data_IF_491770774351
#
_entry.id   IF_491770774351
#
_cell.length_a   1.000
_cell.length_b   1.000
_cell.length_c   1.000
_cell.angle_alpha   90.00
_cell.angle_beta   90.00
_cell.angle_gamma   90.00
#
_symmetry.space_group_name_H-M   'P 1'
#
loop_
_entity.id
_entity.type
_entity.pdbx_description
1 polymer ?
#
# COMPACT_ATOMS: atom_id res chain seq x y z
N UNK A 1 -37.70 86.24 -12.69
CA UNK A 1 -36.80 86.64 -12.56
C UNK A 1 -35.52 86.17 -13.29
N UNK A 2 -34.49 86.35 -14.18
CA UNK A 2 -33.57 87.07 -14.14
C UNK A 2 -32.34 86.29 -13.81
N UNK A 3 -31.74 86.16 -14.30
CA UNK A 3 -31.02 86.15 -15.62
C UNK A 3 -29.62 85.31 -15.76
N UNK A 4 -29.36 84.77 -16.79
CA UNK A 4 -28.28 84.49 -17.83
C UNK A 4 -26.86 85.10 -17.61
N UNK A 5 -26.21 84.46 -17.56
CA UNK A 5 -24.75 85.28 -18.20
C UNK A 5 -23.50 83.68 -18.64
N UNK A 6 -23.73 84.30 -19.80
CA UNK A 6 -22.12 83.07 -20.18
C UNK A 6 -21.11 83.68 -20.32
N UNK A 7 -20.06 82.82 -20.56
CA UNK A 7 -19.02 83.28 -21.38
C UNK A 7 -18.21 82.22 -21.49
N UNK A 8 -17.73 81.58 -22.74
CA UNK A 8 -16.46 81.65 -23.34
C UNK A 8 -15.33 80.57 -23.20
N UNK A 9 -15.10 79.91 -24.17
CA UNK A 9 -13.90 79.51 -24.93
C UNK A 9 -12.59 79.67 -24.45
N UNK A 10 -11.68 78.13 -24.29
CA UNK A 10 -10.61 78.32 -23.89
C UNK A 10 -9.87 76.58 -24.60
N UNK A 11 -9.92 77.31 -25.42
CA UNK A 11 -9.20 75.58 -26.64
C UNK A 11 -7.87 75.26 -26.20
N UNK A 12 -7.06 74.43 -25.49
CA UNK A 12 -6.10 73.99 -25.14
C UNK A 12 -5.58 72.46 -25.17
N UNK A 13 -5.31 72.49 -26.26
CA UNK A 13 -4.29 71.21 -27.33
C UNK A 13 -3.16 70.45 -26.27
N UNK A 14 -3.37 69.72 -25.39
CA UNK A 14 -2.37 68.83 -24.98
C UNK A 14 -2.00 67.51 -25.53
N UNK A 15 -1.22 67.17 -25.79
CA UNK A 15 -1.00 65.67 -26.60
C UNK A 15 -0.56 65.34 -25.59
N UNK A 16 -1.09 64.27 -25.19
CA UNK A 16 -0.54 63.22 -24.02
C UNK A 16 -0.40 61.65 -24.51
N UNK A 17 0.91 61.65 -24.55
CA UNK A 17 1.17 60.04 -25.08
C UNK A 17 0.88 59.08 -24.57
N UNK A 18 -0.54 58.04 -24.79
CA UNK A 18 -0.27 57.30 -24.00
C UNK A 18 0.66 56.29 -24.06
N UNK A 19 1.29 55.89 -23.14
CA UNK A 19 2.51 54.28 -22.74
C UNK A 19 1.21 53.40 -22.73
N UNK A 20 1.32 52.71 -23.57
CA UNK A 20 0.23 51.49 -23.58
C UNK A 20 1.69 50.15 -22.87
N UNK A 21 1.37 50.15 -21.27
CA UNK A 21 1.87 49.28 -20.72
C UNK A 21 1.23 47.73 -21.03
N UNK A 22 1.17 46.99 -22.13
CA UNK A 22 1.71 45.45 -22.44
C UNK A 22 1.91 44.83 -21.19
N UNK A 23 1.11 44.85 -19.99
CA UNK A 23 1.55 43.28 -19.02
C UNK A 23 1.32 42.12 -19.71
N UNK A 24 2.81 41.60 -20.22
CA UNK A 24 3.09 40.22 -20.66
C UNK A 24 3.01 39.67 -19.49
N UNK A 25 1.79 38.75 -19.43
CA UNK A 25 2.04 37.72 -18.44
C UNK A 25 2.38 36.40 -18.78
N UNK A 26 3.43 36.18 -18.36
CA UNK A 26 4.46 34.96 -18.16
C UNK A 26 3.73 34.27 -18.10
N UNK A 27 2.85 33.49 -18.82
CA UNK A 27 1.81 31.83 -18.24
C UNK A 27 3.28 31.03 -17.37
N UNK A 28 3.43 31.15 -16.29
CA UNK A 28 4.63 30.07 -16.33
C UNK A 28 3.47 28.63 -16.42
N UNK A 29 3.99 27.95 -17.19
CA UNK A 29 3.88 26.79 -17.90
C UNK A 29 4.69 25.97 -16.44
N UNK A 30 3.75 25.29 -15.46
CA UNK A 30 4.25 23.81 -14.74
C UNK A 30 4.71 23.09 -15.89
N UNK A 31 5.79 22.73 -15.43
CA UNK A 31 6.59 21.63 -16.01
C UNK A 31 6.22 20.69 -15.80
N UNK A 32 5.77 19.54 -16.85
CA UNK A 32 5.20 18.21 -16.79
C UNK A 32 5.79 17.60 -15.01
N UNK A 33 5.11 17.57 -14.21
CA UNK A 33 5.43 16.37 -13.09
C UNK A 33 6.47 15.02 -13.38
N UNK A 34 7.92 15.27 -13.59
CA UNK A 34 8.22 14.03 -14.29
C UNK A 34 8.30 12.94 -12.85
N UNK A 35 7.40 12.15 -13.76
CA UNK A 35 7.43 10.69 -12.51
C UNK A 35 8.37 9.79 -12.01
N UNK A 36 8.21 9.72 -10.69
CA UNK A 36 9.07 9.46 -9.78
C UNK A 36 9.99 8.21 -10.07
N UNK A 37 10.98 8.22 -9.35
CA UNK A 37 12.05 6.49 -10.46
C UNK A 37 11.52 5.81 -9.20
N UNK A 38 11.76 5.14 -9.90
CA UNK A 38 11.99 3.35 -8.95
C UNK A 38 12.67 3.74 -7.71
N UNK A 39 13.56 4.54 -6.67
CA UNK A 39 14.34 5.09 -6.03
C UNK A 39 13.26 5.62 -4.97
N UNK A 40 12.63 6.82 -5.74
CA UNK A 40 11.45 7.78 -4.98
C UNK A 40 10.66 6.85 -4.30
N UNK A 41 10.09 5.62 -5.15
CA UNK A 41 9.28 4.93 -4.73
C UNK A 41 8.78 4.01 -3.60
N UNK A 42 10.70 3.30 -4.25
CA UNK A 42 10.58 2.45 -2.91
C UNK A 42 10.84 3.37 -1.70
N UNK A 43 12.00 4.10 -1.92
CA UNK A 43 11.81 5.47 -0.55
C UNK A 43 10.71 5.74 0.58
N UNK A 44 9.50 5.86 -0.47
CA UNK A 44 8.47 6.44 -0.03
C UNK A 44 7.77 5.04 0.47
N UNK A 45 7.71 4.25 0.17
CA UNK A 45 7.54 2.61 0.87
C UNK A 45 8.02 2.60 1.75
N UNK A 46 8.82 2.16 2.17
CA UNK A 46 9.60 1.83 3.09
C UNK A 46 9.90 3.43 4.35
N UNK A 47 9.83 4.37 4.28
CA UNK A 47 9.26 5.14 5.05
C UNK A 47 7.86 5.65 5.22
N UNK A 48 6.90 5.11 4.53
CA UNK A 48 5.30 5.06 5.27
C UNK A 48 5.71 3.71 6.05
N UNK A 49 5.71 2.82 5.92
CA UNK A 49 5.49 1.71 6.49
C UNK A 49 6.52 1.17 7.93
N UNK A 50 7.90 2.14 7.74
CA UNK A 50 8.83 2.13 8.67
C UNK A 50 7.43 3.22 9.95
N UNK A 51 7.60 4.60 9.58
CA UNK A 51 6.78 4.85 10.32
C UNK A 51 5.56 4.86 11.19
N UNK A 52 5.02 3.60 10.55
CA UNK A 52 3.94 3.18 11.13
C UNK A 52 3.73 2.27 12.71
N UNK A 53 2.97 2.39 13.44
CA UNK A 53 2.98 1.56 15.00
C UNK A 53 1.95 0.68 14.61
N UNK A 54 0.72 0.90 14.18
CA UNK A 54 -0.31 0.25 13.86
C UNK A 54 -0.71 0.68 12.25
N UNK A 55 -1.82 -0.78 11.96
CA UNK A 55 -2.20 -0.48 10.65
C UNK A 55 -3.40 -1.00 10.74
N UNK A 56 -4.44 -0.75 10.58
CA UNK A 56 -5.77 -1.31 9.85
C UNK A 56 -6.01 -0.93 8.63
N UNK A 57 -6.47 -2.53 7.44
CA UNK A 57 -7.17 -2.49 6.64
C UNK A 57 -8.37 -2.94 6.04
N UNK A 58 -9.03 -2.66 5.14
CA UNK A 58 -9.77 -4.17 4.69
C UNK A 58 -8.86 -4.80 3.42
N UNK A 59 -8.75 -6.47 3.18
CA UNK A 59 -8.22 -7.06 2.31
C UNK A 59 -9.44 -7.47 0.97
N UNK A 60 -8.86 -7.91 0.08
CA UNK A 60 -9.49 -9.05 -0.65
C UNK A 60 -8.24 -9.32 -1.46
N UNK A 61 -8.32 -10.78 -1.32
CA UNK A 61 -7.18 -12.34 -1.79
C UNK A 61 -7.99 -12.92 -2.42
N UNK A 62 -7.28 -13.17 -4.01
CA UNK A 62 -7.01 -13.98 -4.90
C UNK A 62 -5.99 -14.83 -5.52
N UNK A 63 -6.86 -16.06 -5.52
CA UNK A 63 -5.52 -17.50 -6.02
C UNK A 63 -6.10 -18.01 -6.62
N UNK A 64 -5.16 -18.38 -7.78
CA UNK A 64 -5.10 -18.67 -9.21
C UNK A 64 -4.08 -19.78 -9.25
N UNK A 65 -4.06 -21.10 -9.32
CA UNK A 65 -3.08 -22.10 -9.13
C UNK A 65 -3.28 -23.32 -9.33
N UNK A 66 -3.16 -24.14 -10.09
CA UNK A 66 -2.92 -25.91 -10.12
C UNK A 66 -4.71 -25.93 -10.66
N UNK A 67 -5.26 -25.30 -11.14
CA UNK A 67 -7.10 -25.26 -11.82
C UNK A 67 -7.41 -25.01 -10.49
N UNK A 68 -7.14 -24.25 -9.25
CA UNK A 68 -7.96 -23.70 -8.60
C UNK A 68 -8.11 -22.06 -8.47
N UNK A 69 -9.29 -21.70 -7.94
CA UNK A 69 -9.62 -20.64 -8.03
C UNK A 69 -10.00 -19.91 -6.81
N UNK A 70 -9.79 -18.87 -5.86
CA UNK A 70 -10.22 -18.58 -5.01
C UNK A 70 -10.32 -17.26 -4.32
N UNK A 71 -11.20 -16.91 -3.79
CA UNK A 71 -11.30 -15.87 -3.59
C UNK A 71 -11.74 -15.35 -2.04
N UNK A 72 -10.95 -14.85 -1.58
CA UNK A 72 -11.56 -14.23 -0.04
C UNK A 72 -11.35 -13.02 0.61
N UNK A 73 -11.93 -12.10 1.54
CA UNK A 73 -11.57 -11.10 1.79
C UNK A 73 -12.33 -11.36 3.85
N UNK A 74 -11.54 -9.96 4.24
CA UNK A 74 -11.54 -9.55 5.42
C UNK A 74 -10.88 -8.53 5.84
N UNK A 75 -10.18 -8.02 7.25
CA UNK A 75 -9.75 -7.31 8.04
C UNK A 75 -8.75 -7.46 8.16
N UNK A 76 -6.91 -6.86 7.67
CA UNK A 76 -5.92 -6.97 8.22
C UNK A 76 -5.93 -6.10 9.78
N UNK A 77 -5.02 -6.52 10.72
CA UNK A 77 -4.91 -5.70 11.90
C UNK A 77 -3.37 -5.76 11.70
N UNK A 78 -2.39 -4.80 12.35
CA UNK A 78 -0.92 -5.03 12.33
C UNK A 78 -0.35 -4.04 13.53
N UNK A 79 0.12 -4.42 14.26
CA UNK A 79 0.88 -3.93 15.54
C UNK A 79 2.57 -4.35 15.97
N UNK A 80 3.33 -3.16 15.28
CA UNK A 80 4.69 -3.13 15.60
C UNK A 80 5.40 -3.54 16.97
N UNK A 81 6.46 -4.43 17.11
CA UNK A 81 7.44 -5.19 16.52
C UNK A 81 6.10 -6.50 16.56
N UNK A 82 6.39 -6.75 14.90
CA UNK A 82 6.44 -8.26 14.55
C UNK A 82 4.40 -8.93 14.70
N UNK A 83 3.95 -8.15 15.24
CA UNK A 83 2.08 -8.60 15.25
C UNK A 83 1.24 -8.29 13.92
N UNK A 84 1.09 -9.39 13.60
CA UNK A 84 -0.29 -9.45 12.41
C UNK A 84 -1.67 -10.30 12.16
N UNK A 85 -2.98 -9.68 12.51
CA UNK A 85 -3.93 -10.83 11.99
C UNK A 85 -4.90 -10.49 10.99
N UNK A 86 -5.14 -11.38 10.69
CA UNK A 86 -5.98 -11.40 9.45
C UNK A 86 -7.23 -12.36 10.00
N UNK A 87 -8.36 -11.63 9.45
CA UNK A 87 -9.70 -11.86 9.99
C UNK A 87 -10.57 -12.21 8.66
N UNK A 88 -10.89 -13.38 8.28
CA UNK A 88 -11.65 -13.75 7.02
C UNK A 88 -12.91 -13.22 7.26
N UNK A 89 -13.45 -12.65 6.65
CA UNK A 89 -14.98 -12.42 6.63
C UNK A 89 -15.25 -13.54 5.58
N UNK A 90 -15.25 -13.93 4.95
CA UNK A 90 -15.51 -14.73 3.71
C UNK A 90 -15.92 -16.44 4.43
N UNK A 91 -14.87 -16.38 5.30
CA UNK A 91 -14.85 -17.93 6.40
C UNK A 91 -15.26 -17.38 7.71
N UNK A 92 -15.84 -17.52 8.38
CA UNK A 92 -16.06 -16.80 9.50
C UNK A 92 -15.28 -17.72 10.46
N UNK A 93 -14.45 -17.28 11.47
CA UNK A 93 -13.31 -17.68 12.32
C UNK A 93 -12.19 -18.33 11.77
N UNK A 94 -12.52 -17.76 10.53
CA UNK A 94 -10.68 -18.15 9.81
C UNK A 94 -9.93 -16.83 10.26
N UNK A 95 -8.63 -17.75 10.66
CA UNK A 95 -7.54 -16.74 10.57
C UNK A 95 -6.02 -16.78 11.09
N UNK A 96 -5.52 -15.98 10.19
CA UNK A 96 -4.03 -15.82 10.01
C UNK A 96 -3.59 -14.83 11.41
N UNK A 97 -3.03 -15.39 12.47
CA UNK A 97 -1.87 -14.94 13.37
C UNK A 97 -0.58 -14.83 13.89
N UNK A 98 -0.06 -13.98 13.40
CA UNK A 98 1.19 -13.72 14.45
C UNK A 98 1.38 -12.73 15.24
N UNK A 99 2.07 -13.58 16.49
CA UNK A 99 1.44 -12.61 17.85
C UNK A 99 2.79 -12.75 18.40
N UNK A 100 3.81 -12.20 17.61
CA UNK A 100 4.95 -11.64 17.79
C UNK A 100 6.29 -13.10 18.37
N UNK A 101 5.36 -14.57 18.44
CA UNK A 101 6.47 -15.61 19.18
C UNK A 101 5.97 -16.82 18.25
N UNK A 102 4.54 -16.83 17.71
CA UNK A 102 3.85 -17.81 16.50
C UNK A 102 3.10 -17.25 15.59
N UNK A 103 3.14 -18.03 14.31
CA UNK A 103 2.42 -17.80 13.64
C UNK A 103 1.15 -18.76 13.60
N UNK A 104 0.08 -18.17 13.51
CA UNK A 104 -1.13 -19.37 13.49
C UNK A 104 -1.52 -19.64 12.54
N UNK A 105 -2.14 -20.03 12.00
CA UNK A 105 -3.46 -20.68 10.98
C UNK A 105 -4.20 -21.90 11.22
N UNK A 106 -5.66 -20.97 11.25
CA UNK A 106 -6.98 -21.75 11.54
C UNK A 106 -8.10 -21.65 10.69
N UNK A 107 -8.48 -22.76 10.35
CA UNK A 107 -9.82 -22.60 9.54
C UNK A 107 -11.00 -23.37 10.65
N UNK A 108 -12.16 -22.83 10.54
CA UNK A 108 -13.25 -23.44 11.88
C UNK A 108 -13.71 -24.88 10.57
N UNK A 109 -13.36 -26.39 11.17
CA UNK A 109 -13.79 -27.79 10.75
C UNK A 109 -12.28 -28.00 10.47
N UNK A 110 -11.29 -27.67 10.46
CA UNK A 110 -9.90 -28.18 10.68
C UNK A 110 -9.79 -29.31 12.06
N UNK A 111 -8.72 -30.41 11.45
CA UNK A 111 -8.41 -31.15 12.34
C UNK A 111 -7.71 -30.67 13.68
N UNK A 112 -6.90 -30.02 13.12
CA UNK A 112 -5.95 -29.01 13.95
C UNK A 112 -5.75 -27.90 13.65
N UNK A 113 -5.39 -26.86 14.43
CA UNK A 113 -4.53 -25.44 14.55
C UNK A 113 -2.93 -25.31 14.06
N UNK A 114 -2.63 -25.07 13.09
CA UNK A 114 -1.19 -25.47 12.76
C UNK A 114 -0.53 -24.21 13.45
N UNK A 115 0.92 -24.58 14.08
CA UNK A 115 1.43 -23.23 14.57
C UNK A 115 2.91 -23.15 14.09
N UNK A 116 3.61 -22.11 14.04
CA UNK A 116 5.11 -21.72 13.31
C UNK A 116 5.92 -21.13 14.65
N UNK A 117 7.11 -21.52 14.62
CA UNK A 117 7.39 -19.94 14.95
C UNK A 117 8.04 -19.03 14.44
N UNK A 118 7.54 -18.00 14.76
CA UNK A 118 7.46 -16.45 14.38
C UNK A 118 9.20 -16.56 13.60
N UNK A 119 9.96 -16.68 13.79
CA UNK A 119 11.63 -16.24 13.14
C UNK A 119 11.59 -17.63 11.88
N UNK A 120 10.60 -18.67 11.53
CA UNK A 120 10.67 -19.46 10.11
C UNK A 120 9.57 -18.49 9.61
N UNK A 121 9.20 -17.92 9.55
CA UNK A 121 7.95 -17.16 9.01
C UNK A 121 8.70 -15.95 8.06
N UNK A 122 9.95 -15.37 9.18
CA UNK A 122 11.02 -14.49 8.23
C UNK A 122 11.82 -15.30 7.25
N UNK A 123 12.10 -17.02 7.60
CA UNK A 123 13.28 -17.18 6.80
C UNK A 123 12.23 -18.37 5.38
N UNK A 124 10.66 -18.33 5.33
CA UNK A 124 9.80 -17.95 4.51
C UNK A 124 9.87 -16.63 3.40
N UNK A 125 10.31 -15.54 4.19
CA UNK A 125 9.95 -14.57 3.61
C UNK A 125 8.62 -13.91 2.86
N UNK A 126 7.99 -14.14 4.06
CA UNK A 126 6.69 -14.02 3.01
C UNK A 126 6.37 -12.09 2.46
N UNK A 127 5.39 -12.11 1.68
CA UNK A 127 5.93 -10.47 0.96
C UNK A 127 5.07 -9.90 1.81
N UNK A 128 4.12 -10.45 2.66
CA UNK A 128 3.36 -9.62 3.72
C UNK A 128 4.65 -9.09 4.55
N UNK A 129 5.53 -9.55 4.90
CA UNK A 129 6.64 -8.59 5.45
C UNK A 129 6.93 -7.09 5.31
N UNK A 130 6.68 -6.94 4.28
CA UNK A 130 6.89 -5.07 3.90
C UNK A 130 5.75 -4.40 4.73
N UNK A 131 3.98 -5.04 4.91
CA UNK A 131 3.74 -4.11 5.64
C UNK A 131 3.88 -4.17 7.11
N UNK A 132 4.76 -5.42 7.62
CA UNK A 132 5.43 -5.16 9.07
C UNK A 132 6.17 -3.74 9.03
N UNK A 133 7.05 -2.79 8.27
CA UNK A 133 7.66 -2.57 7.91
C UNK A 133 9.23 -2.76 8.47
N UNK A 134 10.51 -1.95 8.66
CA UNK A 134 11.83 -2.56 9.13
C UNK A 134 12.38 -3.53 7.26
N UNK A 135 11.97 -2.97 6.08
CA UNK A 135 12.21 -3.39 4.88
C UNK A 135 13.07 -2.31 4.38
N UNK A 136 13.90 -2.83 3.49
CA UNK A 136 14.44 -2.17 2.20
C UNK A 136 14.62 -2.15 0.92
N UNK A 137 13.46 -2.42 0.04
CA UNK A 137 12.80 -2.80 -1.00
C UNK A 137 13.88 -2.91 -2.41
N UNK A 138 14.89 -2.08 -2.08
CA UNK A 138 16.04 -1.85 -3.03
C UNK A 138 16.71 -3.16 -2.88
N UNK A 139 17.01 -3.40 -1.62
CA UNK A 139 18.26 -4.39 -0.98
C UNK A 139 17.51 -5.85 -1.44
N UNK A 140 16.28 -5.80 -1.04
CA UNK A 140 15.14 -7.17 -1.08
C UNK A 140 14.92 -7.31 -2.22
N UNK A 141 14.77 -6.93 -2.69
CA UNK A 141 14.27 -6.78 -4.41
C UNK A 141 15.45 -6.86 -5.52
N UNK A 142 15.59 -8.32 -6.37
CA UNK A 142 16.30 -8.31 -7.52
C UNK A 142 15.54 -7.61 -8.65
N UNK A 143 16.31 -6.69 -9.44
CA UNK A 143 15.97 -6.44 -10.84
C UNK A 143 14.80 -5.01 -10.56
N UNK A 144 14.68 -4.30 -9.14
CA UNK A 144 13.59 -3.87 -9.13
C UNK A 144 13.21 -2.72 -10.05
N UNK A 145 11.76 -2.63 -10.91
CA UNK A 145 11.85 -1.86 -11.69
C UNK A 145 10.65 -1.08 -10.98
N UNK A 146 10.28 0.31 -11.97
CA UNK A 146 8.94 0.57 -11.65
C UNK A 146 7.78 0.90 -13.13
N UNK A 147 6.82 0.88 -12.85
CA UNK A 147 6.11 1.42 -13.80
C UNK A 147 4.52 2.23 -13.77
N UNK A 148 4.28 3.13 -14.84
CA UNK A 148 2.64 3.73 -14.49
C UNK A 148 1.77 2.64 -13.72
N UNK A 149 0.82 2.47 -12.82
CA UNK A 149 -0.42 1.59 -12.74
C UNK A 149 -1.27 2.07 -13.22
N UNK A 150 -2.69 1.60 -12.30
CA UNK A 150 -3.80 1.97 -12.60
C UNK A 150 -4.39 3.29 -11.40
N UNK A 151 -5.36 4.01 -12.23
CA UNK A 151 -5.67 5.53 -11.67
C UNK A 151 -4.70 6.20 -10.75
N UNK A 152 -3.62 6.26 -11.67
CA UNK A 152 -1.75 7.28 -11.30
C UNK A 152 -1.44 6.63 -10.21
N UNK A 153 -1.12 5.85 -10.01
CA UNK A 153 -0.34 4.31 -9.21
C UNK A 153 0.45 3.87 -9.58
N UNK A 154 1.57 3.16 -9.29
CA UNK A 154 3.26 3.07 -10.07
C UNK A 154 3.03 1.36 -9.22
N UNK A 155 3.56 0.62 -10.21
CA UNK A 155 3.74 -0.90 -10.02
C UNK A 155 5.26 -1.19 -9.77
N UNK A 156 5.44 -1.15 -8.90
CA UNK A 156 7.19 -1.60 -8.31
C UNK A 156 7.19 -3.21 -8.58
N UNK A 157 8.08 -3.57 -9.41
CA UNK A 157 8.07 -5.05 -9.43
C UNK A 157 9.75 -5.68 -9.54
N UNK A 158 9.51 -6.88 -9.34
CA UNK A 158 11.35 -7.00 -8.60
C UNK A 158 11.03 -8.77 -8.39
N UNK A 159 12.19 -9.33 -8.15
CA UNK A 159 12.48 -10.76 -7.93
C UNK A 159 12.51 -10.39 -6.16
N UNK A 160 12.26 -11.33 -5.09
CA UNK A 160 12.40 -10.98 -3.84
C UNK A 160 14.05 -11.78 -3.56
N UNK A 161 14.70 -11.56 -3.23
CA UNK A 161 16.53 -12.30 -3.38
C UNK A 161 16.25 -13.26 -2.10
N UNK A 162 16.74 -14.09 -2.95
CA UNK A 162 16.93 -15.82 -2.22
C UNK A 162 14.96 -16.10 -2.49
N UNK A 163 14.83 -15.91 -2.82
CA UNK A 163 13.42 -16.55 -3.28
C UNK A 163 13.34 -17.23 -4.47
N UNK A 164 14.24 -16.94 -5.96
CA UNK A 164 14.24 -16.97 -6.91
C UNK A 164 13.64 -18.05 -7.36
N UNK A 165 14.19 -19.05 -6.49
CA UNK A 165 13.19 -20.62 -6.89
C UNK A 165 11.85 -20.83 -6.74
N UNK A 166 11.39 -19.78 -6.17
CA UNK A 166 9.25 -20.01 -5.64
C UNK A 166 8.88 -18.83 -6.44
N UNK A 167 9.42 -17.59 -6.20
CA UNK A 167 8.38 -16.65 -6.60
C UNK A 167 9.82 -16.36 -7.96
N UNK A 168 8.65 -15.97 -8.89
CA UNK A 168 9.34 -15.41 -10.32
C UNK A 168 9.00 -14.11 -10.45
N UNK A 169 7.91 -13.84 -9.26
CA UNK A 169 7.78 -12.18 -9.57
C UNK A 169 7.03 -11.78 -8.04
N UNK A 170 7.25 -10.92 -7.23
CA UNK A 170 6.78 -9.78 -6.55
C UNK A 170 6.41 -8.33 -7.43
N UNK A 171 5.24 -8.09 -7.24
CA UNK A 171 4.83 -6.60 -7.97
C UNK A 171 3.88 -6.18 -6.77
N UNK A 172 4.06 -4.64 -6.24
CA UNK A 172 3.34 -3.62 -5.31
C UNK A 172 2.81 -2.72 -6.34
N UNK A 173 1.46 -2.64 -5.67
CA UNK A 173 0.72 -1.61 -6.40
C UNK A 173 0.96 -0.67 -5.34
N UNK A 174 1.58 0.89 -5.56
CA UNK A 174 1.63 1.64 -4.74
C UNK A 174 1.14 2.91 -5.63
N UNK A 175 0.53 3.92 -4.22
CA UNK A 175 0.21 5.25 -4.32
C UNK A 175 1.57 5.87 -4.69
N UNK A 176 1.30 7.24 -5.07
CA UNK A 176 2.63 8.28 -5.11
C UNK A 176 3.21 8.68 -4.12
N UNK A 177 2.56 8.42 -2.38
CA UNK A 177 3.01 8.60 -1.65
C UNK A 177 3.38 7.15 -0.59
N UNK A 178 3.71 6.33 -1.53
CA UNK A 178 4.17 4.85 -1.11
C UNK A 178 2.86 3.98 -0.47
N UNK A 179 1.98 4.57 0.07
CA UNK A 179 0.79 3.44 0.32
C UNK A 179 1.40 2.17 -0.83
N UNK A 180 1.06 0.98 0.38
CA UNK A 180 0.81 -0.56 -1.15
C UNK A 180 -0.52 -0.28 -0.94
N UNK A 181 -1.54 -0.94 -2.34
CA UNK A 181 -3.07 -1.10 -2.10
C UNK A 181 -2.72 -2.11 -2.98
N UNK A 182 -1.70 -2.43 -3.38
CA UNK A 182 -1.82 -4.05 -3.95
C UNK A 182 -0.93 -4.90 -3.59
N UNK A 183 -1.06 -6.64 -3.95
CA UNK A 183 0.56 -6.80 -3.49
C UNK A 183 0.07 -8.21 -4.40
N UNK A 184 1.23 -8.85 -5.74
CA UNK A 184 0.93 -9.12 -6.30
C UNK A 184 2.26 -11.10 -6.90
N UNK A 185 2.13 -11.79 -6.39
CA UNK A 185 3.37 -13.06 -6.46
C UNK A 185 2.81 -13.69 -7.40
N UNK A 186 3.74 -13.95 -8.08
CA UNK A 186 3.83 -15.13 -9.45
C UNK A 186 4.48 -16.37 -8.89
N UNK A 187 4.03 -17.26 -8.18
CA UNK A 187 5.10 -18.34 -8.41
C UNK A 187 5.88 -18.97 -9.40
N UNK A 188 6.96 -19.97 -9.48
CA UNK A 188 7.49 -20.24 -10.31
C UNK A 188 6.90 -21.56 -11.16
N UNK A 189 6.07 -21.72 -10.39
CA UNK A 189 4.73 -22.75 -11.05
C UNK A 189 3.41 -22.47 -11.74
N UNK A 190 3.79 -20.78 -11.63
CA UNK A 190 2.25 -20.18 -12.35
C UNK A 190 1.58 -19.76 -11.35
N UNK A 191 1.30 -20.09 -10.49
CA UNK A 191 0.11 -20.11 -9.56
C UNK A 191 0.43 -18.73 -9.19
N UNK A 192 -0.66 -17.76 -8.77
CA UNK A 192 -0.78 -15.77 -9.07
C UNK A 192 -1.87 -15.79 -7.66
N UNK A 193 -1.22 -15.44 -6.82
CA UNK A 193 -1.85 -14.58 -5.91
C UNK A 193 -1.58 -13.12 -5.69
N UNK A 194 -3.07 -12.44 -5.92
CA UNK A 194 -3.08 -10.84 -5.40
C UNK A 194 -3.83 -10.56 -4.23
N UNK A 195 -3.23 -9.34 -3.56
CA UNK A 195 -4.46 -8.93 -2.49
C UNK A 195 -4.26 -7.30 -2.88
N UNK A 196 -5.42 -6.80 -2.68
CA UNK A 196 -6.01 -5.74 -2.95
C UNK A 196 -6.29 -5.54 -1.41
N UNK A 197 -5.70 -3.80 -1.03
CA UNK A 197 -5.60 -3.35 0.19
C UNK A 197 -6.91 -1.94 0.34
N UNK A 198 -7.61 -2.13 1.10
CA UNK A 198 -8.74 -0.98 0.76
C UNK A 198 -8.94 -0.57 2.28
N UNK A 199 -9.82 0.90 2.73
CA UNK A 199 -9.47 1.82 3.90
C UNK A 199 -8.34 1.47 4.80
N UNK A 200 -7.06 2.17 4.40
CA UNK A 200 -6.39 1.82 5.18
C UNK A 200 -6.07 2.82 6.09
N UNK A 201 -6.23 2.59 7.61
CA UNK A 201 -5.92 3.23 8.68
C UNK A 201 -4.90 3.61 9.38
N UNK A 202 -3.63 4.13 9.05
CA UNK A 202 -2.28 4.03 9.45
C UNK A 202 -2.59 4.65 11.18
N UNK A 203 -1.82 3.93 11.65
CA UNK A 203 -1.84 4.32 13.54
C UNK A 203 -3.04 4.39 14.69
N UNK A 204 -3.57 2.91 13.42
CA UNK A 204 -5.11 2.72 14.21
C UNK A 204 -4.83 2.30 15.88
N UNK A 205 -6.17 3.08 16.56
CA UNK A 205 -6.06 2.11 17.95
C UNK A 205 -5.96 0.62 17.44
N UNK A 206 -5.74 -0.23 18.46
CA UNK A 206 -5.81 -1.65 18.50
C UNK A 206 -6.22 -1.98 19.86
N UNK A 207 -7.23 -2.89 19.96
CA UNK A 207 -7.56 -3.20 21.44
C UNK A 207 -6.63 -4.42 21.87
N UNK A 208 -6.56 -3.82 23.33
CA UNK A 208 -5.36 -5.19 23.73
C UNK A 208 -6.12 -6.72 23.76
N UNK A 209 -5.63 -7.31 23.38
CA UNK A 209 -5.43 -8.54 23.40
C UNK A 209 -5.72 -9.53 21.43
N UNK A 210 -6.36 -7.95 20.90
CA UNK A 210 -6.07 -8.61 19.12
C UNK A 210 -5.33 -9.71 18.73
N UNK A 211 -4.25 -9.35 19.44
CA UNK A 211 -2.85 -10.70 18.95
C UNK A 211 -2.94 -11.76 19.46
N UNK A 212 -3.60 -12.28 20.43
CA UNK A 212 -3.76 -13.36 21.12
C UNK A 212 -4.84 -14.61 20.45
N UNK A 213 -4.70 -15.28 20.44
CA UNK A 213 -5.69 -16.87 20.17
C UNK A 213 -5.23 -17.79 21.13
N UNK A 214 -6.84 -18.08 21.23
CA UNK A 214 -6.71 -19.46 21.95
C UNK A 214 -7.64 -20.37 21.26
N UNK A 215 -7.10 -21.37 20.87
CA UNK A 215 -7.20 -22.62 19.87
C UNK A 215 -8.48 -23.21 20.72
N UNK A 216 -9.84 -23.65 19.85
CA UNK A 216 -11.13 -23.96 20.26
C UNK A 216 -11.18 -25.14 21.50
N UNK A 217 -11.99 -25.53 21.97
CA UNK A 217 -11.86 -26.82 23.03
C UNK A 217 -12.04 -28.10 21.87
N UNK A 218 -10.89 -28.93 22.27
CA UNK A 218 -11.03 -30.09 21.74
C UNK A 218 -9.86 -30.14 20.51
N UNK A 219 -9.40 -28.92 19.72
CA UNK A 219 -9.15 -28.94 19.02
C UNK A 219 -7.77 -28.85 18.83
N UNK A 220 -6.78 -29.47 18.40
CA UNK A 220 -5.66 -30.37 19.15
C UNK A 220 -4.18 -28.76 18.09
N UNK A 221 -3.15 -28.47 18.73
CA UNK A 221 -2.01 -27.53 18.19
C UNK A 221 -1.35 -28.60 17.12
N UNK A 222 -1.06 -28.16 16.49
CA UNK A 222 0.31 -29.20 15.14
C UNK A 222 1.34 -28.04 14.93
N UNK A 223 2.79 -28.44 15.66
CA UNK A 223 3.73 -27.45 15.16
C UNK A 223 4.33 -28.27 13.96
N UNK A 224 4.47 -27.16 13.03
CA UNK A 224 5.29 -27.38 11.57
C UNK A 224 4.67 -26.26 10.31
N UNK A 225 5.43 -26.53 9.20
CA UNK A 225 4.86 -25.66 8.58
C UNK A 225 3.51 -26.18 7.90
N UNK A 226 3.07 -24.54 7.08
CA UNK A 226 1.92 -23.82 7.16
C UNK A 226 1.07 -25.33 5.69
N UNK A 227 0.10 -25.58 5.84
CA UNK A 227 -0.44 -25.99 5.03
C UNK A 227 0.10 -25.39 3.40
N UNK A 228 0.58 -26.81 2.29
CA UNK A 228 0.34 -26.17 1.14
C UNK A 228 -0.72 -26.02 0.41
#
# INVERSE_FOLDING_TARGET
>A
MTARKSHRLGLSLCAGLGMACAAACLGQGSAPARDPSVHDLAQRVDSHYDSLRSLKAGFSESYEGLGIHRTESGTLLLSKPGRMRWEYASTPGKLFLLDGKFAWFYTPGDPQVQRIPAKELDDLRSPLRFLLGHTDLEKEMGNLTAAPGPNGQYILSGVPRGQEKRISRLALTVTATGIITGIEVEEADGALTRFVFTAEQPNAPIAPGTFRFTPPAGVPIADGLPPV
#
